data_IF_849165195052
#
_entry.id   IF_849165195052
#
_cell.length_a   1.000
_cell.length_b   1.000
_cell.length_c   1.000
_cell.angle_alpha   90.00
_cell.angle_beta   90.00
_cell.angle_gamma   90.00
#
_symmetry.space_group_name_H-M   'P 1'
#
loop_
_entity.id
_entity.type
_entity.pdbx_description
1 polymer ?
#
# COMPACT_ATOMS: atom_id res chain seq x y z
N UNK A 1 -11.41 -14.65 2.70
CA UNK A 1 -10.79 -13.82 4.38
C UNK A 1 -9.17 -13.34 3.82
N UNK A 2 -9.68 -12.05 4.56
CA UNK A 2 -8.16 -11.42 4.95
C UNK A 2 -7.43 -11.44 5.84
N UNK A 3 -6.10 -11.25 6.36
CA UNK A 3 -6.15 -11.21 7.94
C UNK A 3 -5.01 -9.80 7.43
N UNK A 4 -4.55 -8.90 8.76
CA UNK A 4 -3.54 -8.08 9.37
C UNK A 4 -2.59 -8.86 10.13
N UNK A 5 -0.98 -8.75 9.93
CA UNK A 5 -0.30 -9.09 10.65
C UNK A 5 0.18 -7.92 11.27
N UNK A 6 0.28 -8.13 12.85
CA UNK A 6 0.37 -6.77 13.50
C UNK A 6 1.79 -7.30 14.11
N UNK A 7 2.72 -6.36 14.36
CA UNK A 7 3.83 -6.48 14.84
C UNK A 7 4.33 -5.27 16.15
N UNK A 8 4.53 -5.40 17.24
CA UNK A 8 4.82 -4.50 18.19
C UNK A 8 6.08 -4.23 19.03
N UNK A 9 6.80 -3.46 18.38
CA UNK A 9 8.20 -3.13 18.51
C UNK A 9 8.81 -1.94 19.81
N UNK A 10 8.98 -2.29 20.79
CA UNK A 10 9.60 -1.19 21.88
C UNK A 10 10.29 -0.59 21.63
N UNK A 11 10.06 0.74 21.62
CA UNK A 11 11.08 2.36 21.49
C UNK A 11 11.88 2.37 22.94
N UNK A 12 13.18 2.49 23.06
CA UNK A 12 13.46 2.32 23.96
C UNK A 12 13.60 3.75 24.42
N UNK A 13 13.51 4.16 25.91
CA UNK A 13 13.06 4.83 27.30
C UNK A 13 12.11 5.82 26.63
N UNK A 14 11.04 4.79 26.17
CA UNK A 14 9.29 5.31 25.99
C UNK A 14 8.68 4.61 26.80
N UNK A 15 7.23 4.24 26.39
CA UNK A 15 6.42 3.84 26.64
C UNK A 15 5.30 3.69 24.99
N UNK A 16 6.06 4.01 24.16
CA UNK A 16 5.75 4.07 22.49
C UNK A 16 5.89 2.64 22.41
N UNK A 17 5.42 2.33 21.05
CA UNK A 17 6.03 1.10 20.07
C UNK A 17 5.64 1.28 19.01
N UNK A 18 6.62 0.94 18.24
CA UNK A 18 6.56 0.99 16.77
C UNK A 18 5.59 0.04 16.48
N UNK A 19 4.20 -0.05 15.88
CA UNK A 19 3.20 -0.39 15.19
C UNK A 19 3.76 -0.93 13.45
N UNK A 20 3.97 -2.28 13.42
CA UNK A 20 3.82 -2.91 11.75
C UNK A 20 2.71 -3.46 11.47
N UNK A 21 1.95 -2.91 10.53
CA UNK A 21 0.97 -3.96 9.71
C UNK A 21 1.04 -4.67 8.84
N UNK A 22 1.28 -6.21 8.59
CA UNK A 22 1.53 -6.06 7.37
C UNK A 22 0.01 -6.41 6.72
N UNK A 23 -0.20 -6.26 5.29
CA UNK A 23 -1.26 -6.37 4.95
C UNK A 23 -1.20 -7.09 3.43
N UNK A 24 -2.31 -7.64 2.54
CA UNK A 24 -2.91 -8.40 1.54
C UNK A 24 -4.92 -7.50 1.43
N UNK A 25 -5.04 -6.88 1.48
CA UNK A 25 -6.23 -6.77 1.06
C UNK A 25 -7.05 -7.28 -0.11
N UNK A 26 -8.43 -7.17 0.06
CA UNK A 26 -9.32 -7.91 -0.75
C UNK A 26 -9.35 -7.22 -2.35
N UNK A 27 -9.14 -8.07 -3.28
CA UNK A 27 -9.02 -8.16 -4.82
C UNK A 27 -10.20 -7.69 -5.63
N UNK A 28 -11.45 -8.68 -5.28
CA UNK A 28 -12.36 -9.09 -6.05
C UNK A 28 -13.67 -8.61 -5.75
N UNK A 29 -13.54 -8.54 -4.31
CA UNK A 29 -14.78 -8.06 -3.95
C UNK A 29 -15.47 -6.25 -4.87
N UNK A 30 -16.74 -6.61 -5.20
CA UNK A 30 -17.46 -5.09 -5.69
C UNK A 30 -17.41 -4.37 -5.08
N UNK A 31 -16.92 -3.77 -3.77
CA UNK A 31 -16.42 -2.02 -3.29
C UNK A 31 -16.85 -2.65 -2.27
N UNK A 32 -17.99 -3.42 -1.85
CA UNK A 32 -18.69 -3.23 0.14
C UNK A 32 -17.05 -3.94 1.12
N UNK A 33 -16.71 -5.28 0.56
CA UNK A 33 -15.52 -6.20 1.37
C UNK A 33 -14.45 -5.59 1.29
N UNK A 34 -13.95 -4.60 0.22
CA UNK A 34 -12.78 -3.18 0.18
C UNK A 34 -13.06 -2.36 0.84
N UNK A 35 -14.44 -1.41 0.71
CA UNK A 35 -14.57 -0.31 1.83
C UNK A 35 -14.58 -0.84 3.56
N UNK A 36 -15.21 -2.05 3.50
CA UNK A 36 -15.33 -2.88 4.83
C UNK A 36 -13.76 -2.89 5.96
N UNK A 37 -12.97 -3.37 4.80
CA UNK A 37 -11.68 -3.58 5.15
C UNK A 37 -10.78 -2.29 5.44
N UNK A 38 -10.85 -1.98 4.72
CA UNK A 38 -10.32 -0.20 4.68
C UNK A 38 -10.70 0.19 5.91
N UNK A 39 -12.12 0.61 6.08
CA UNK A 39 -12.53 1.24 7.37
C UNK A 39 -12.21 0.40 8.85
N UNK A 40 -12.08 -1.09 8.84
CA UNK A 40 -11.46 -1.53 9.91
C UNK A 40 -9.40 -1.18 10.05
N UNK A 41 -9.06 -1.06 8.62
CA UNK A 41 -7.85 -0.81 8.97
C UNK A 41 -7.73 0.59 9.45
N UNK A 42 -8.51 1.70 8.90
CA UNK A 42 -8.41 3.03 9.94
C UNK A 42 -8.58 2.69 10.87
N UNK A 43 -9.51 1.94 11.74
CA UNK A 43 -9.69 2.34 12.87
C UNK A 43 -8.81 1.56 13.69
N UNK A 44 -8.04 0.72 13.48
CA UNK A 44 -6.86 -0.02 13.93
C UNK A 44 -5.35 1.10 13.83
N UNK A 45 -5.51 1.74 12.83
CA UNK A 45 -4.03 2.54 12.64
C UNK A 45 -4.64 3.32 13.81
N UNK A 46 -6.32 4.45 14.21
CA UNK A 46 -6.12 5.49 14.49
C UNK A 46 -6.01 5.17 15.89
N UNK A 47 -6.71 3.76 16.47
CA UNK A 47 -6.23 3.91 17.79
C UNK A 47 -4.80 3.52 18.67
N UNK A 48 -4.28 2.92 17.30
CA UNK A 48 -2.65 2.46 17.81
C UNK A 48 -1.55 4.47 18.37
N UNK A 49 -2.65 5.27 16.79
CA UNK A 49 -1.92 6.66 16.85
C UNK A 49 -2.73 7.11 18.19
N UNK A 50 -3.67 7.03 18.82
CA UNK A 50 -4.13 7.42 20.07
C UNK A 50 -4.24 6.93 21.26
N UNK A 51 -3.17 5.85 21.12
CA UNK A 51 -2.83 5.53 22.30
C UNK A 51 -0.87 5.69 22.22
N UNK A 52 -0.89 7.04 21.35
CA UNK A 52 0.65 7.23 21.16
C UNK A 52 1.97 6.44 20.40
N UNK A 53 1.42 5.36 19.76
CA UNK A 53 2.51 4.50 19.21
C UNK A 53 2.34 5.38 18.18
N UNK A 54 3.93 4.93 17.43
CA UNK A 54 4.02 5.17 15.96
C UNK A 54 4.17 4.04 15.18
N UNK A 55 3.18 4.38 13.79
CA UNK A 55 2.32 3.28 12.90
C UNK A 55 2.91 3.41 11.96
N UNK A 56 3.06 2.11 10.81
CA UNK A 56 3.41 1.94 10.08
C UNK A 56 2.33 0.96 9.37
N UNK A 57 1.77 0.84 8.41
CA UNK A 57 0.81 -0.04 7.72
C UNK A 57 1.25 -0.06 6.18
N UNK A 58 1.50 -1.46 5.67
CA UNK A 58 1.93 -1.16 4.61
C UNK A 58 1.54 -2.73 3.85
N UNK A 59 1.93 -2.97 2.64
CA UNK A 59 1.65 -4.40 1.48
C UNK A 59 0.78 -3.62 0.40
N UNK A 60 0.42 -5.05 -0.16
CA UNK A 60 -0.36 -5.39 -1.08
C UNK A 60 -1.80 -4.70 -0.82
N UNK A 61 -2.71 -3.49 -1.03
CA UNK A 61 -3.58 -2.75 -1.34
C UNK A 61 -4.96 -3.58 -2.11
N UNK A 62 -4.69 -3.91 -3.16
CA UNK A 62 -5.60 -3.89 -4.01
C UNK A 62 -6.52 -3.10 -4.42
N UNK A 63 -6.01 -1.92 -4.03
CA UNK A 63 -6.30 -0.51 -4.67
C UNK A 63 -4.92 0.87 -4.64
N UNK A 64 -5.82 1.86 -4.94
CA UNK A 64 -4.62 2.29 -5.99
C UNK A 64 -4.91 3.88 -4.50
N UNK A 65 -4.20 4.71 -3.89
CA UNK A 65 -4.40 5.50 -3.15
C UNK A 65 -4.88 7.14 -3.91
N UNK A 66 -6.21 7.84 -3.39
CA UNK A 66 -6.73 8.62 -4.18
C UNK A 66 -5.24 9.67 -4.50
N UNK A 67 -4.43 9.80 -4.10
CA UNK A 67 -3.60 11.01 -4.45
C UNK A 67 -2.28 10.74 -5.11
N UNK A 68 -2.27 9.53 -6.08
CA UNK A 68 -1.21 8.50 -6.72
C UNK A 68 -1.85 9.46 -8.35
N UNK A 69 -0.55 9.96 -8.99
CA UNK A 69 -0.68 10.07 -10.81
C UNK A 69 -0.52 8.66 -11.25
N UNK A 70 -1.50 8.45 -11.76
CA UNK A 70 -1.49 6.89 -12.55
C UNK A 70 -1.26 7.06 -14.10
N UNK A 71 -1.25 8.11 -14.86
CA UNK A 71 -1.16 8.96 -16.10
C UNK A 71 -0.11 8.01 -16.35
N UNK A 72 1.20 7.45 -16.09
CA UNK A 72 1.97 6.42 -16.89
C UNK A 72 1.58 4.72 -17.11
N UNK A 73 0.31 4.91 -16.29
CA UNK A 73 -0.34 3.33 -16.19
C UNK A 73 -1.84 3.72 -16.78
N UNK A 74 -2.36 3.54 -17.75
CA UNK A 74 -3.79 3.62 -18.33
C UNK A 74 -4.36 2.36 -18.07
N UNK A 75 -5.72 2.15 -17.80
CA UNK A 75 -6.64 0.54 -18.53
C UNK A 75 -6.30 0.99 -19.47
N UNK A 76 -5.84 -0.60 -20.06
CA UNK A 76 -5.42 -0.85 -21.17
C UNK A 76 -7.22 -1.24 -21.81
N UNK A 77 -7.62 -1.92 -21.24
CA UNK A 77 -8.56 -2.91 -21.42
C UNK A 77 -9.89 -2.66 -20.51
N UNK A 78 -11.16 -2.55 -20.57
CA UNK A 78 -11.93 -2.87 -19.55
C UNK A 78 -11.94 -4.35 -19.41
N UNK A 79 -12.01 -5.45 -19.85
CA UNK A 79 -11.57 -6.80 -19.33
C UNK A 79 -10.51 -7.48 -18.39
N UNK A 80 -9.84 -6.33 -18.48
CA UNK A 80 -8.70 -6.56 -17.35
C UNK A 80 -9.09 -5.97 -15.87
N UNK A 81 -8.74 -7.00 -14.84
CA UNK A 81 -8.91 -6.65 -13.61
C UNK A 81 -8.63 -5.07 -13.14
N UNK A 82 -9.30 -3.83 -12.09
CA UNK A 82 -9.18 -2.61 -11.83
C UNK A 82 -9.04 -2.77 -10.75
N UNK A 83 -7.64 -2.14 -10.38
CA UNK A 83 -7.90 -1.69 -8.66
C UNK A 83 -9.16 -1.19 -8.39
N UNK A 84 -9.49 -1.26 -7.12
CA UNK A 84 -10.52 0.06 -6.58
C UNK A 84 -9.58 1.46 -5.80
N UNK A 85 -10.06 2.28 -5.57
CA UNK A 85 -9.15 3.71 -5.12
C UNK A 85 -9.93 3.42 -3.54
N UNK A 86 -8.54 3.76 -2.71
CA UNK A 86 -8.55 4.36 -1.26
C UNK A 86 -8.60 5.66 -1.48
N UNK A 87 -9.55 6.17 -0.11
CA UNK A 87 -10.09 7.87 -0.44
C UNK A 87 -8.69 8.19 0.99
N UNK A 88 -7.77 8.45 0.77
CA UNK A 88 -6.42 8.99 1.92
C UNK A 88 -7.40 9.67 2.88
N UNK A 89 -8.23 10.34 3.14
CA UNK A 89 -9.00 10.93 3.91
C UNK A 89 -9.40 10.49 4.65
N UNK A 90 -10.08 9.09 4.16
CA UNK A 90 -10.78 7.81 5.29
C UNK A 90 -9.69 7.66 6.91
N UNK A 91 -8.40 8.01 6.84
CA UNK A 91 -7.57 7.67 7.47
C UNK A 91 -6.77 8.95 8.39
N UNK A 92 -7.50 9.96 7.84
CA UNK A 92 -7.34 11.35 8.73
C UNK A 92 -6.21 11.87 8.64
N UNK A 93 -6.14 13.31 9.42
CA UNK A 93 -4.72 14.54 9.27
C UNK A 93 -3.33 13.51 10.03
N UNK A 94 -3.79 12.49 10.97
CA UNK A 94 -2.99 12.16 11.63
C UNK A 94 -2.18 10.76 10.82
N UNK A 95 -2.07 10.55 9.35
CA UNK A 95 -1.47 9.80 8.57
C UNK A 95 -1.22 10.37 7.20
N UNK A 96 -0.24 9.93 6.59
CA UNK A 96 -0.09 10.34 5.22
C UNK A 96 0.38 8.57 4.82
N UNK A 97 -1.04 8.29 3.38
CA UNK A 97 -0.91 7.42 2.48
C UNK A 97 0.36 7.79 1.41
N UNK A 98 1.24 6.77 0.89
CA UNK A 98 2.67 7.35 0.37
C UNK A 98 2.57 6.08 -0.46
N UNK A 99 3.19 6.32 -1.43
CA UNK A 99 3.89 5.26 -2.36
C UNK A 99 4.63 5.58 -3.58
N UNK A 100 5.58 5.05 -3.96
CA UNK A 100 5.93 5.52 -5.17
C UNK A 100 5.63 5.14 -6.87
N UNK A 101 5.17 6.08 -7.85
CA UNK A 101 4.44 5.54 -8.66
C UNK A 101 5.62 5.93 -10.38
N UNK A 102 6.98 5.88 -9.41
CA UNK A 102 7.68 6.14 -10.89
C UNK A 102 8.11 4.46 -11.91
N UNK A 103 7.98 3.68 -10.96
CA UNK A 103 7.72 1.94 -11.37
C UNK A 103 6.51 1.67 -11.13
N UNK A 104 6.02 0.90 -11.57
CA UNK A 104 4.71 0.17 -11.29
C UNK A 104 4.87 -1.23 -10.16
N UNK A 105 4.17 -1.13 -9.25
CA UNK A 105 4.05 -2.09 -8.16
C UNK A 105 3.76 -3.21 -8.48
N UNK A 106 2.48 -3.85 -9.34
CA UNK A 106 2.18 -4.56 -9.86
C UNK A 106 2.07 -4.96 -11.47
N UNK A 107 1.65 -6.15 -12.17
CA UNK A 107 1.19 -6.68 -13.01
C UNK A 107 0.14 -7.09 -13.40
N UNK A 108 -0.50 -7.01 -14.76
CA UNK A 108 -1.40 -7.98 -14.72
C UNK A 108 -0.77 -9.61 -15.09
N UNK A 109 -1.97 -10.95 -14.59
CA UNK A 109 -1.60 -12.06 -14.87
C UNK A 109 -1.92 -13.09 -15.83
N UNK A 110 -2.92 -12.37 -16.84
CA UNK A 110 -3.55 -12.67 -18.13
C UNK A 110 -2.58 -13.50 -19.05
N UNK A 111 -1.78 -13.62 -19.15
CA UNK A 111 -0.72 -14.14 -20.16
C UNK A 111 1.03 -14.17 -19.09
N UNK A 112 1.42 -15.05 -19.31
CA UNK A 112 3.19 -14.97 -19.51
C UNK A 112 3.70 -13.82 -19.33
N UNK A 113 4.69 -13.48 -18.26
CA UNK A 113 5.65 -12.55 -18.85
C UNK A 113 7.20 -12.98 -18.75
N UNK A 114 7.51 -12.21 -20.39
CA UNK A 114 8.69 -12.71 -21.22
C UNK A 114 9.87 -11.77 -20.91
N UNK A 115 9.76 -10.55 -20.04
CA UNK A 115 10.85 -9.40 -19.85
C UNK A 115 10.60 -8.04 -20.82
N UNK A 116 9.85 -8.24 -22.00
CA UNK A 116 10.48 -7.94 -22.89
C UNK A 116 9.37 -6.85 -23.48
N UNK A 117 8.09 -7.59 -23.10
CA UNK A 117 6.37 -6.95 -24.06
C UNK A 117 5.91 -5.84 -22.91
N UNK A 118 6.67 -4.75 -22.71
CA UNK A 118 6.18 -3.93 -21.29
C UNK A 118 4.76 -3.20 -21.97
N UNK A 119 4.54 -3.29 -23.11
CA UNK A 119 3.32 -2.37 -23.76
C UNK A 119 2.13 -3.15 -23.81
N UNK A 120 2.26 -4.62 -23.41
CA UNK A 120 1.20 -5.67 -23.33
C UNK A 120 0.71 -5.70 -22.35
N UNK A 121 0.92 -5.50 -21.28
CA UNK A 121 0.83 -5.89 -19.80
C UNK A 121 -0.14 -4.40 -19.34
N UNK A 122 -1.07 -4.97 -18.84
CA UNK A 122 -1.68 -3.76 -17.59
C UNK A 122 -0.88 -3.82 -16.55
N UNK A 123 -0.27 -2.43 -16.39
CA UNK A 123 0.41 -2.60 -14.99
C UNK A 123 -0.25 -1.68 -13.45
N UNK A 124 -0.15 -1.62 -12.80
CA UNK A 124 -0.80 -1.08 -11.54
C UNK A 124 0.44 -0.88 -10.56
N UNK A 125 -0.03 0.31 -9.88
CA UNK A 125 0.26 1.12 -8.34
C UNK A 125 -0.93 0.45 -7.17
N UNK A 126 -0.19 -0.62 -6.83
CA UNK A 126 -1.02 -1.05 -5.44
C UNK A 126 -0.74 -1.52 -4.61
N UNK A 127 0.77 -1.01 -3.90
CA UNK A 127 1.61 -1.20 -2.70
C UNK A 127 1.65 -0.02 -2.51
N UNK A 128 1.77 -0.29 -0.99
CA UNK A 128 2.05 1.10 -0.50
C UNK A 128 2.27 0.84 1.18
N UNK A 129 2.66 2.55 1.21
CA UNK A 129 2.69 2.59 3.36
C UNK A 129 1.27 3.66 3.32
N UNK A 130 0.87 3.61 4.65
CA UNK A 130 0.12 4.79 5.57
C UNK A 130 0.88 4.64 6.67
N UNK A 131 1.46 5.91 7.18
CA UNK A 131 2.35 6.43 7.89
C UNK A 131 1.87 7.57 8.90
N UNK A 132 1.78 7.09 10.23
CA UNK A 132 1.42 7.95 11.47
C UNK A 132 2.41 9.17 11.37
N UNK A 133 1.75 10.25 11.50
CA UNK A 133 2.85 11.68 11.54
C UNK A 133 3.41 12.24 12.53
N UNK A 134 3.47 11.33 13.26
CA UNK A 134 4.53 11.41 14.39
C UNK A 134 5.64 10.42 13.92
N UNK A 135 5.64 10.05 12.36
CA UNK A 135 7.05 9.76 12.00
C UNK A 135 7.18 10.68 10.73
N UNK A 136 8.85 10.85 10.81
CA UNK A 136 9.51 11.79 9.62
C UNK A 136 9.26 10.53 8.58
N UNK A 137 8.74 10.61 6.71
CA UNK A 137 9.10 9.76 6.27
C UNK A 137 10.03 10.77 5.25
N UNK A 138 11.39 9.98 4.88
CA UNK A 138 12.25 10.66 4.28
C UNK A 138 12.51 10.07 3.37
N UNK A 139 12.31 8.83 2.21
CA UNK A 139 11.67 8.42 1.24
C UNK A 139 10.98 7.29 0.94
N UNK A 140 10.25 7.04 -0.35
CA UNK A 140 9.83 5.35 -0.53
C UNK A 140 10.07 5.40 -2.01
N UNK A 141 10.44 3.93 -2.01
CA UNK A 141 10.74 3.35 -3.46
C UNK A 141 10.35 2.25 -4.07
N UNK A 142 9.70 2.17 -5.00
CA UNK A 142 9.51 0.89 -5.82
C UNK A 142 10.24 0.57 -6.69
N UNK A 143 11.26 -0.60 -6.24
CA UNK A 143 12.63 -1.10 -6.71
C UNK A 143 12.41 -2.13 -7.75
N UNK A 144 12.46 -1.32 -9.05
CA UNK A 144 12.02 -1.87 -10.08
C UNK A 144 12.86 -3.32 -10.52
N UNK A 145 12.21 -4.48 -10.38
CA UNK A 145 13.25 -5.40 -10.94
C UNK A 145 12.61 -6.28 -12.05
N UNK A 146 11.70 -5.44 -12.70
CA UNK A 146 11.26 -6.16 -13.72
C UNK A 146 10.51 -7.17 -13.70
N UNK A 147 9.86 -7.32 -12.73
CA UNK A 147 8.86 -8.92 -12.23
C UNK A 147 9.23 -9.65 -12.19
N UNK A 148 11.05 -9.98 -12.35
CA UNK A 148 11.67 -10.94 -13.01
C UNK A 148 11.10 -12.03 -11.95
N UNK A 149 10.16 -12.18 -10.70
CA UNK A 149 10.51 -13.65 -9.53
C UNK A 149 8.82 -13.47 -9.18
N UNK A 150 8.68 -12.27 -9.55
CA UNK A 150 7.07 -12.29 -8.91
C UNK A 150 5.88 -11.29 -9.87
N UNK A 151 4.76 -11.04 -9.42
CA UNK A 151 4.43 -9.82 -10.44
C UNK A 151 4.13 -8.69 -9.68
N UNK A 152 5.09 -8.44 -8.38
CA UNK A 152 4.38 -7.10 -7.92
C UNK A 152 6.24 -7.07 -7.78
N UNK A 153 7.15 -5.74 -8.07
CA UNK A 153 8.12 -5.21 -7.65
C UNK A 153 8.03 -4.96 -6.41
N UNK A 154 9.08 -5.07 -5.17
CA UNK A 154 9.32 -4.65 -3.90
C UNK A 154 8.87 -3.20 -3.61
N UNK A 155 8.68 -2.50 -2.52
CA UNK A 155 8.15 -0.97 -1.99
C UNK A 155 9.03 -0.80 -0.78
N UNK A 156 9.67 -0.18 -0.72
CA UNK A 156 10.96 0.47 0.27
C UNK A 156 10.51 1.77 0.76
N UNK A 157 10.33 1.98 2.38
CA UNK A 157 9.95 3.12 3.28
C UNK A 157 10.99 3.32 3.69
N UNK A 158 11.36 4.64 3.78
CA UNK A 158 12.42 5.28 4.79
C UNK A 158 12.19 6.02 5.86
N UNK A 159 12.20 5.97 7.34
CA UNK A 159 11.25 6.97 8.06
C UNK A 159 12.23 6.85 9.14
N UNK A 160 12.36 7.62 10.06
CA UNK A 160 12.84 8.54 10.87
C UNK A 160 11.41 9.03 12.03
N UNK A 161 11.74 8.40 13.62
CA UNK A 161 11.00 9.21 14.69
C UNK A 161 11.08 10.52 14.75
N UNK A 162 9.95 10.99 15.17
CA UNK A 162 10.13 12.52 15.38
C UNK A 162 10.29 12.87 16.65
#
# INVERSE_FOLDING_TARGET
KRCLLVSYLPISGTNSKLVIVNLHLEAYDSGEGKAAQTRMLADILQNEAAAGNYVIAGGDFNQTFSNVDLSAYPQQSADLWAPGSIDVSEFGDSFTCITDSSAPTCRSLDKPYEGHDHESFQYYVIDGFIVSSNLQINSTETINLDFKNSDHNPIRLDVALK
#
